data_IF_310027169823
#
_entry.id   IF_310027169823
#
_cell.length_a   1.000
_cell.length_b   1.000
_cell.length_c   1.000
_cell.angle_alpha   90.00
_cell.angle_beta   90.00
_cell.angle_gamma   90.00
#
_symmetry.space_group_name_H-M   'P 1'
#
loop_
_entity.id
_entity.type
_entity.pdbx_description
1 polymer ?
#
# COMPACT_ATOMS: atom_id res chain seq x y z
N UNK A 1 12.03 -3.28 18.58
CA UNK A 1 11.52 -2.18 17.28
C UNK A 1 10.32 -2.08 17.08
N UNK A 2 9.57 -1.04 16.48
CA UNK A 2 8.44 -0.52 16.68
C UNK A 2 8.21 0.14 15.10
N UNK A 3 7.46 0.27 14.23
CA UNK A 3 7.07 0.27 13.09
C UNK A 3 6.19 1.57 12.42
N UNK A 4 5.69 1.79 13.57
CA UNK A 4 4.14 2.62 13.70
C UNK A 4 3.83 2.73 15.20
N UNK A 5 2.52 3.10 15.20
CA UNK A 5 1.96 3.30 17.17
C UNK A 5 0.14 3.73 16.49
N UNK A 6 -0.21 2.81 17.38
CA UNK A 6 -2.00 3.90 17.51
C UNK A 6 -2.18 5.12 17.77
N UNK A 7 -3.00 5.26 17.28
CA UNK A 7 -3.89 6.69 17.21
C UNK A 7 -5.21 6.83 18.09
N UNK A 8 -5.36 6.34 18.59
CA UNK A 8 -7.01 6.01 19.76
C UNK A 8 -7.46 7.24 19.31
N UNK A 9 -7.46 8.30 19.12
CA UNK A 9 -8.35 9.33 18.92
C UNK A 9 -8.83 9.30 17.80
N UNK A 10 -7.99 9.21 16.88
CA UNK A 10 -8.34 9.42 14.81
C UNK A 10 -8.47 7.27 14.86
N UNK A 11 -8.84 7.05 15.89
CA UNK A 11 -9.29 4.86 15.44
C UNK A 11 -7.98 4.58 14.42
N UNK A 12 -6.98 5.23 14.44
CA UNK A 12 -5.27 4.75 13.29
C UNK A 12 -4.75 3.81 13.90
N UNK A 13 -3.79 2.85 12.81
CA UNK A 13 -2.90 2.64 12.92
C UNK A 13 -1.68 3.36 12.29
N UNK A 14 -0.91 3.91 12.50
CA UNK A 14 -0.10 5.12 12.10
C UNK A 14 1.51 4.42 11.79
N UNK A 15 1.70 4.26 10.60
CA UNK A 15 3.30 3.47 10.24
C UNK A 15 3.90 4.36 9.81
N UNK A 16 5.03 4.48 10.14
CA UNK A 16 6.37 5.77 10.30
C UNK A 16 7.45 5.14 9.07
N UNK A 17 7.41 3.64 8.62
CA UNK A 17 8.58 3.00 8.19
C UNK A 17 7.90 2.44 6.82
N UNK A 18 8.36 2.22 5.48
CA UNK A 18 8.02 1.66 4.22
C UNK A 18 7.92 0.54 4.50
N UNK A 19 9.71 -0.04 5.19
CA UNK A 19 10.12 -1.72 5.11
C UNK A 19 9.58 -2.18 6.67
N UNK A 20 7.99 -2.32 6.54
CA UNK A 20 7.56 -3.26 7.63
C UNK A 20 8.16 -4.42 7.25
N UNK A 21 8.04 -4.91 8.40
CA UNK A 21 8.68 -6.38 8.44
C UNK A 21 7.74 -7.57 7.58
N UNK A 22 7.02 -6.94 7.20
CA UNK A 22 5.59 -7.76 6.29
C UNK A 22 4.63 -6.63 5.37
N UNK A 23 4.11 -6.44 4.30
CA UNK A 23 3.36 -5.93 4.12
C UNK A 23 2.05 -5.62 4.68
N UNK A 24 1.56 -4.51 5.68
CA UNK A 24 0.79 -4.40 6.78
C UNK A 24 -0.49 -3.74 5.59
N UNK A 25 -1.74 -4.11 5.35
CA UNK A 25 -2.76 -4.07 4.54
C UNK A 25 -3.92 -3.65 5.48
N UNK A 26 -4.54 -2.71 5.17
CA UNK A 26 -6.22 -2.52 5.37
C UNK A 26 -7.47 -2.71 4.44
N UNK A 27 -8.47 -3.13 4.93
CA UNK A 27 -9.27 -3.26 3.74
C UNK A 27 -10.22 -1.97 3.67
N UNK A 28 -10.75 -1.53 2.47
CA UNK A 28 -11.66 -0.43 1.85
C UNK A 28 -12.96 -0.73 1.52
N UNK A 29 -14.26 -0.41 1.49
CA UNK A 29 -15.34 -1.17 1.25
C UNK A 29 -15.88 -1.60 2.42
N UNK A 30 -17.64 -1.70 2.59
CA UNK A 30 -17.93 -2.29 3.27
C UNK A 30 -20.08 -2.83 2.55
N UNK A 31 -19.78 -2.89 1.79
CA UNK A 31 -20.84 -3.25 0.32
C UNK A 31 -20.58 -4.06 -0.45
N UNK A 32 -20.61 -3.83 -1.84
CA UNK A 32 -20.37 -4.51 -2.95
C UNK A 32 -19.36 -4.44 -3.39
N UNK A 33 -18.50 -3.13 -3.42
CA UNK A 33 -16.93 -2.99 -3.95
C UNK A 33 -15.83 -3.37 -2.55
N UNK A 34 -14.99 -4.34 -3.07
CA UNK A 34 -13.65 -4.29 -1.88
C UNK A 34 -12.19 -3.83 -2.35
N UNK A 35 -11.07 -3.44 -1.33
CA UNK A 35 -9.98 -3.02 -1.86
C UNK A 35 -9.13 -3.96 -0.72
N UNK A 36 -8.09 -4.38 -1.16
CA UNK A 36 -6.97 -4.46 -0.61
C UNK A 36 -5.95 -3.52 -0.31
N UNK A 37 -5.45 -2.53 0.33
CA UNK A 37 -4.34 -1.98 0.06
C UNK A 37 -2.96 -2.04 0.90
N UNK A 38 -1.98 -2.06 1.12
CA UNK A 38 -0.84 -1.72 1.75
C UNK A 38 -0.35 -0.59 1.96
N UNK A 39 0.58 -0.44 3.11
CA UNK A 39 1.25 0.75 3.46
C UNK A 39 2.19 1.03 2.05
N UNK A 40 2.15 0.16 1.19
CA UNK A 40 3.14 0.92 0.32
C UNK A 40 1.97 1.07 -0.96
N UNK A 41 0.72 1.05 -0.85
CA UNK A 41 -0.13 0.82 -2.11
C UNK A 41 -0.29 -0.19 -3.40
N UNK A 42 0.25 -1.16 -2.05
CA UNK A 42 -0.15 -2.78 -3.09
C UNK A 42 -1.31 -3.16 -3.08
N UNK A 43 -1.89 -4.19 -3.55
CA UNK A 43 -2.94 -5.07 -3.58
C UNK A 43 -3.85 -4.52 -4.93
N UNK A 44 -5.26 -5.21 -4.76
CA UNK A 44 -6.55 -5.04 -5.70
C UNK A 44 -7.42 -4.29 -5.15
N UNK A 45 -8.46 -4.53 -6.12
CA UNK A 45 -9.87 -4.49 -5.88
C UNK A 45 -10.33 -5.36 -6.89
N UNK A 46 -12.36 -5.70 -6.37
CA UNK A 46 -12.91 -6.42 -6.57
C UNK A 46 -14.13 -6.28 -6.60
N UNK A 47 -15.14 -6.78 -7.14
CA UNK A 47 -16.55 -6.45 -6.92
C UNK A 47 -17.36 -7.89 -6.08
N UNK A 48 -17.58 -7.98 -5.22
CA UNK A 48 -18.63 -8.75 -4.36
C UNK A 48 -17.58 -10.03 -4.26
N UNK A 49 -16.81 -10.62 -6.09
CA UNK A 49 -16.43 -11.62 -5.44
C UNK A 49 -14.71 -11.75 -6.24
N UNK A 50 -13.78 -11.83 -5.15
CA UNK A 50 -12.20 -11.82 -5.65
C UNK A 50 -11.72 -12.72 -6.79
N UNK A 51 -12.65 -14.16 -6.91
CA UNK A 51 -11.86 -15.01 -8.02
C UNK A 51 -12.55 -14.65 -9.47
N UNK A 52 -14.37 -14.12 -9.58
CA UNK A 52 -14.84 -14.26 -10.48
C UNK A 52 -14.80 -12.24 -11.40
N UNK A 53 -14.86 -11.78 -10.26
CA UNK A 53 -15.01 -9.81 -10.47
C UNK A 53 -13.67 -9.47 -9.91
N UNK A 54 -12.27 -9.48 -9.79
CA UNK A 54 -11.47 -9.41 -9.55
C UNK A 54 -11.03 -7.96 -10.74
N UNK A 55 -10.66 -6.79 -10.02
CA UNK A 55 -10.62 -5.75 -11.34
C UNK A 55 -8.76 -5.26 -11.18
N UNK A 56 -8.60 -5.50 -10.81
CA UNK A 56 -7.07 -4.83 -10.71
C UNK A 56 -5.97 -6.34 -10.56
N UNK A 57 -5.28 -6.51 -10.60
CA UNK A 57 -4.09 -7.94 -11.15
C UNK A 57 -3.12 -7.52 -9.68
N UNK A 58 -3.07 -8.56 -9.17
CA UNK A 58 -2.34 -8.70 -7.94
C UNK A 58 -1.45 -9.96 -7.87
N UNK A 59 -0.11 -10.34 -7.25
CA UNK A 59 0.81 -11.39 -7.11
C UNK A 59 0.84 -11.50 -6.44
N UNK A 60 0.75 -12.79 -5.65
CA UNK A 60 0.75 -13.35 -4.36
C UNK A 60 2.40 -14.02 -4.72
N UNK A 61 3.34 -13.85 -3.41
CA UNK A 61 4.47 -14.45 -3.36
C UNK A 61 5.53 -13.86 -4.46
N UNK A 62 4.91 -12.72 -4.37
CA UNK A 62 6.05 -11.65 -5.77
C UNK A 62 7.36 -11.80 -4.80
N UNK A 63 8.57 -11.78 -5.87
CA UNK A 63 10.01 -11.26 -5.65
C UNK A 63 10.36 -9.91 -6.52
N UNK A 64 10.46 -8.88 -5.99
CA UNK A 64 9.94 -8.68 -4.00
C UNK A 64 8.74 -8.62 -3.47
N UNK A 65 8.24 -8.66 -2.59
CA UNK A 65 6.80 -8.56 -2.14
C UNK A 65 6.40 -7.83 -2.49
N UNK A 66 4.59 -7.87 -2.78
CA UNK A 66 3.96 -6.10 -2.41
C UNK A 66 4.25 -5.53 -4.30
N UNK A 67 5.04 -6.00 -4.85
CA UNK A 67 4.88 -5.47 -5.73
C UNK A 67 3.62 -5.43 -7.07
N UNK A 68 2.52 -4.45 -7.06
CA UNK A 68 2.04 -4.58 -7.94
C UNK A 68 0.94 -3.51 -6.83
N UNK A 69 0.63 -2.64 -7.53
CA UNK A 69 -0.51 -1.23 -6.80
C UNK A 69 -1.11 -0.41 -7.76
N UNK A 70 -1.55 0.52 -6.94
CA UNK A 70 -1.97 1.70 -7.04
C UNK A 70 -0.85 2.64 -7.70
N UNK A 71 -0.34 2.56 -8.55
CA UNK A 71 1.02 3.47 -8.11
C UNK A 71 1.05 4.89 -9.13
N UNK A 72 1.03 6.00 -8.15
CA UNK A 72 1.50 7.85 -8.73
C UNK A 72 3.07 7.75 -8.57
N UNK A 73 3.76 7.82 -9.65
CA UNK A 73 4.70 8.03 -10.32
C UNK A 73 5.04 9.85 -10.23
N UNK A 74 6.17 10.44 -9.68
CA UNK A 74 6.09 11.78 -9.58
C UNK A 74 7.93 11.79 -10.34
N UNK A 75 7.70 12.72 -11.12
CA UNK A 75 9.07 12.95 -11.44
C UNK A 75 9.37 14.53 -11.84
N UNK A 76 10.57 14.23 -10.77
CA UNK A 76 11.41 16.23 -10.82
C UNK A 76 12.39 16.05 -11.01
N UNK A 77 12.66 16.88 -12.26
CA UNK A 77 14.08 16.80 -12.92
C UNK A 77 14.16 15.34 -13.14
N UNK A 78 15.75 14.72 -12.77
CA UNK A 78 15.66 13.53 -13.09
C UNK A 78 15.93 12.40 -12.35
N UNK A 79 15.11 12.80 -10.91
CA UNK A 79 14.67 12.08 -10.06
C UNK A 79 12.94 11.80 -10.34
N UNK A 80 12.59 10.14 -10.58
CA UNK A 80 11.57 9.78 -10.46
C UNK A 80 11.47 8.82 -9.23
N UNK A 81 9.87 8.98 -8.48
CA UNK A 81 9.79 8.79 -6.96
C UNK A 81 8.33 8.10 -6.82
N UNK A 82 7.81 7.61 -5.95
CA UNK A 82 6.48 7.29 -5.16
C UNK A 82 5.83 7.61 -4.29
N UNK A 83 5.37 8.18 -3.42
CA UNK A 83 4.72 8.75 -2.46
C UNK A 83 5.23 7.31 -1.27
N UNK A 84 4.16 6.57 -1.94
CA UNK A 84 4.60 4.95 -1.03
C UNK A 84 5.52 4.31 -0.89
N UNK A 85 7.03 4.93 -1.26
CA UNK A 85 8.09 4.62 -1.48
C UNK A 85 8.06 3.34 -2.61
N UNK A 86 7.84 1.76 -3.08
CA UNK A 86 7.12 1.54 -3.48
C UNK A 86 6.30 1.67 -4.61
N UNK A 87 6.53 1.72 -5.91
CA UNK A 87 8.06 0.37 -6.72
C UNK A 87 8.97 0.99 -6.80
N UNK A 88 9.85 2.23 -7.13
CA UNK A 88 10.76 2.82 -7.57
C UNK A 88 12.00 2.49 -6.23
N UNK A 89 11.10 3.02 -4.98
CA UNK A 89 12.14 2.94 -3.71
C UNK A 89 13.07 4.21 -3.29
N UNK A 90 12.25 5.15 -4.28
CA UNK A 90 13.67 6.79 -3.98
C UNK A 90 13.53 6.57 -2.37
N UNK A 91 14.71 7.14 -2.16
CA UNK A 91 14.40 7.48 -0.41
C UNK A 91 13.84 8.82 -0.33
N UNK A 92 12.93 8.79 0.49
CA UNK A 92 12.26 10.00 1.00
C UNK A 92 12.11 10.73 2.41
N UNK A 93 12.13 12.06 2.16
CA UNK A 93 12.46 13.02 3.16
C UNK A 93 11.25 12.65 4.49
N UNK A 94 10.21 12.11 4.20
CA UNK A 94 9.10 12.23 5.19
C UNK A 94 8.40 10.91 4.02
N UNK A 95 7.72 9.71 5.64
CA UNK A 95 7.11 8.96 5.16
C UNK A 95 5.89 8.24 5.95
N UNK A 96 4.74 8.39 5.62
CA UNK A 96 3.67 8.25 6.98
C UNK A 96 2.56 7.28 6.02
N UNK A 97 2.14 6.40 6.82
CA UNK A 97 1.41 5.57 6.32
C UNK A 97 -0.40 5.21 7.10
N UNK A 98 -1.40 5.94 7.29
CA UNK A 98 -2.71 5.82 8.31
C UNK A 98 -3.64 4.75 7.24
#
# INVERSE_FOLDING_TARGET
>A
MKFGHFDDKNREYVITSPRTPYPWINYLGTQGFFSLISNTAGGYSFYKDARLRRITRYRYNNVPIDMGGRYFYIKDGDTVWNPGWSPVKTELDSYECR
#
